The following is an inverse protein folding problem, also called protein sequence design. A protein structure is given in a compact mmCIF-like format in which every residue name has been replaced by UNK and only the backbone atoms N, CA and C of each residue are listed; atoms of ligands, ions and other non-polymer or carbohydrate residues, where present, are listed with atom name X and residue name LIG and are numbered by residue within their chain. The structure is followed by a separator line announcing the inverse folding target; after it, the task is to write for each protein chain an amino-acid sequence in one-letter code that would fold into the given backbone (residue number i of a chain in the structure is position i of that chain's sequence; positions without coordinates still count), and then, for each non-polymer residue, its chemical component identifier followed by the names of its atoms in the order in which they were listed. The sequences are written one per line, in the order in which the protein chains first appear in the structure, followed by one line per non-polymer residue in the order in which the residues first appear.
data_IF_894096691518
#
_entry.id   IF_894096691518
#
_cell.length_a   1.000
_cell.length_b   1.000
_cell.length_c   1.000
_cell.angle_alpha   90.00
_cell.angle_beta   90.00
_cell.angle_gamma   90.00
#
_symmetry.space_group_name_H-M   'P 1'
#
loop_
_entity.id
_entity.type
_entity.pdbx_description
1 polymer ?
#
# COMPACT_ATOMS: atom_id res chain seq x y z
N UNK A 1 12.56 4.86 1.20
CA UNK A 1 11.20 4.04 0.56
C UNK A 1 11.92 2.23 0.93
N UNK A 2 10.87 1.56 0.87
CA UNK A 2 10.66 0.46 1.01
C UNK A 2 9.95 -0.01 -0.43
N UNK A 3 10.43 -1.50 -1.05
CA UNK A 3 10.26 -1.73 -1.97
C UNK A 3 9.61 -3.12 -2.04
N UNK A 4 9.03 -3.46 -2.84
CA UNK A 4 8.58 -5.46 -2.34
C UNK A 4 7.94 -5.57 -1.36
N UNK A 5 7.24 -4.59 -0.98
CA UNK A 5 6.64 -4.93 0.33
C UNK A 5 5.43 -4.92 0.43
N UNK A 6 4.97 -6.11 -0.81
CA UNK A 6 3.55 -6.66 -0.46
C UNK A 6 3.39 -8.01 0.83
N UNK A 7 2.44 -7.99 1.45
CA UNK A 7 2.36 -8.68 2.77
C UNK A 7 1.92 -10.14 2.29
N UNK A 8 1.41 -10.54 1.08
CA UNK A 8 0.75 -11.66 0.54
C UNK A 8 -0.17 -12.48 1.57
N UNK A 9 -0.85 -11.56 2.20
CA UNK A 9 -1.75 -12.34 2.92
C UNK A 9 -2.74 -13.58 2.25
N UNK A 10 -2.82 -14.60 3.49
CA UNK A 10 -3.01 -16.00 3.38
C UNK A 10 -4.40 -16.14 2.52
N UNK A 11 -5.31 -15.32 3.25
CA UNK A 11 -6.30 -15.34 2.52
C UNK A 11 -7.03 -15.05 1.21
N UNK A 12 -6.07 -14.21 0.66
CA UNK A 12 -5.87 -13.97 -0.77
C UNK A 12 -5.31 -15.20 -1.50
N UNK A 13 -4.04 -15.93 -0.91
CA UNK A 13 -3.73 -16.83 -1.55
C UNK A 13 -5.02 -18.17 -1.73
N UNK A 14 -5.48 -18.40 -0.60
CA UNK A 14 -6.37 -19.72 -0.54
C UNK A 14 -8.01 -18.95 -1.28
N UNK A 15 -8.35 -17.82 -1.29
CA UNK A 15 -9.73 -17.14 -2.36
C UNK A 15 -8.68 -18.05 -4.18
N UNK A 16 -7.85 -17.42 -4.16
CA UNK A 16 -7.21 -18.11 -5.65
C UNK A 16 -6.69 -19.24 -6.00
N UNK A 17 -6.31 -20.04 -4.91
CA UNK A 17 -6.00 -22.01 -4.82
C UNK A 17 -7.89 -22.68 -5.23
N UNK A 18 -8.69 -21.65 -4.21
CA UNK A 18 -9.88 -22.37 -4.05
C UNK A 18 -10.68 -21.92 -5.54
N UNK A 19 -10.75 -21.08 -5.81
CA UNK A 19 -10.95 -20.83 -7.14
C UNK A 19 -10.57 -21.23 -8.41
N UNK A 20 -9.83 -22.41 -8.73
CA UNK A 20 -8.63 -22.84 -9.81
C UNK A 20 -7.43 -21.65 -10.41
N UNK A 21 -6.92 -21.33 -9.04
CA UNK A 21 -5.70 -21.07 -8.95
C UNK A 21 -4.66 -21.95 -8.77
N UNK A 22 -3.30 -21.59 -8.58
CA UNK A 22 -1.88 -22.77 -8.54
C UNK A 22 -0.90 -21.75 -7.87
N UNK A 23 -1.36 -21.07 -6.93
CA UNK A 23 0.08 -20.47 -6.16
C UNK A 23 0.08 -21.57 -4.81
N UNK A 24 1.86 -21.38 -5.01
CA UNK A 24 2.82 -22.40 -4.12
C UNK A 24 2.24 -21.30 -3.16
N UNK A 25 2.48 -21.90 -1.92
CA UNK A 25 2.86 -21.48 -0.15
C UNK A 25 3.94 -20.51 -0.65
N UNK A 26 3.58 -18.86 -0.38
CA UNK A 26 4.52 -18.04 -0.37
C UNK A 26 4.18 -17.07 0.86
N UNK A 27 5.53 -15.95 1.35
CA UNK A 27 4.92 -14.90 2.21
C UNK A 27 5.53 -13.56 1.41
N UNK A 28 4.95 -12.95 2.10
CA UNK A 28 5.29 -11.49 1.96
C UNK A 28 5.82 -10.69 2.89
N UNK A 29 6.17 -9.36 2.79
CA UNK A 29 6.76 -8.87 3.96
C UNK A 29 5.56 -8.48 5.45
N UNK A 30 6.00 -9.02 6.35
CA UNK A 30 5.22 -8.77 7.93
C UNK A 30 4.35 -7.42 8.08
N UNK A 31 3.14 -7.11 8.42
CA UNK A 31 2.83 -5.52 8.57
C UNK A 31 3.54 -5.02 9.38
N UNK A 32 3.77 -5.73 10.55
CA UNK A 32 4.59 -5.34 11.61
C UNK A 32 6.14 -4.94 11.60
N UNK A 33 6.44 -5.28 10.32
CA UNK A 33 8.17 -5.15 10.23
C UNK A 33 8.18 -3.71 9.24
N UNK A 34 6.69 -3.64 8.29
CA UNK A 34 6.87 -2.39 7.11
C UNK A 34 6.35 -1.76 8.91
N UNK A 35 5.86 -1.46 9.75
CA UNK A 35 5.59 -0.50 10.64
C UNK A 35 6.54 -0.06 11.34
N UNK A 36 7.69 -1.14 11.64
CA UNK A 36 8.93 -0.94 12.51
C UNK A 36 9.61 -0.04 11.34
N UNK A 37 9.80 -0.40 9.96
CA UNK A 37 10.30 0.85 9.24
C UNK A 37 9.89 2.35 9.13
N UNK A 38 8.71 2.54 9.29
CA UNK A 38 8.01 3.38 9.68
C UNK A 38 8.55 4.90 10.56
N UNK A 39 8.42 3.56 11.52
CA UNK A 39 9.21 4.08 13.09
C UNK A 39 10.31 4.45 13.05
N UNK A 40 11.20 3.77 11.72
CA UNK A 40 12.62 4.37 11.54
C UNK A 40 12.71 4.90 9.91
N UNK A 41 11.61 5.66 9.63
CA UNK A 41 12.21 6.52 8.75
C UNK A 41 11.60 6.49 6.75
N UNK A 42 11.23 5.42 7.47
CA UNK A 42 10.09 4.96 5.63
C UNK A 42 9.16 5.39 5.51
N UNK A 43 8.88 6.61 4.68
CA UNK A 43 7.69 7.09 4.20
C UNK A 43 7.14 6.95 2.77
N UNK A 44 7.38 6.07 2.05
CA UNK A 44 7.15 5.30 1.01
C UNK A 44 7.25 4.18 0.99
N UNK A 45 5.78 3.23 1.04
CA UNK A 45 5.94 1.60 1.15
C UNK A 45 5.18 1.19 -0.50
N UNK A 46 5.98 0.13 -1.23
CA UNK A 46 4.93 0.14 -2.58
C UNK A 46 4.70 -1.17 -2.66
N UNK A 47 3.43 -1.43 -2.44
CA UNK A 47 2.32 -2.56 -2.89
C UNK A 47 1.65 -2.83 -4.02
N UNK A 48 1.78 -4.12 -4.66
CA UNK A 48 1.43 -4.20 -5.92
C UNK A 48 0.57 -5.92 -5.87
N UNK A 49 1.79 -7.16 -5.60
CA UNK A 49 1.45 -8.56 -5.68
C UNK A 49 -0.46 -8.17 -4.68
N UNK A 50 -0.36 -7.83 -3.76
CA UNK A 50 -1.46 -7.50 -2.35
C UNK A 50 -2.98 -7.17 -3.57
N UNK A 51 -2.86 -6.08 -4.47
CA UNK A 51 -4.04 -5.57 -5.49
C UNK A 51 -4.36 -6.65 -6.02
N UNK A 52 -3.00 -7.65 -6.83
CA UNK A 52 -2.68 -8.53 -8.05
C UNK A 52 -3.74 -9.65 -7.64
N UNK A 53 -3.42 -9.83 -6.02
CA UNK A 53 -4.09 -11.35 -5.73
C UNK A 53 -5.66 -10.63 -5.50
N UNK A 54 -5.67 -9.46 -4.98
CA UNK A 54 -7.39 -9.33 -4.20
C UNK A 54 -8.29 -9.44 -5.64
N UNK A 55 -7.69 -8.92 -6.34
CA UNK A 55 -7.98 -8.63 -7.80
C UNK A 55 -8.57 -9.90 -8.71
N UNK A 56 -7.09 -10.87 -8.36
CA UNK A 56 -7.26 -11.96 -9.27
C UNK A 56 -8.33 -13.31 -8.72
N UNK A 57 -8.32 -13.18 -7.23
CA UNK A 57 -9.20 -14.12 -6.75
C UNK A 57 -10.55 -13.60 -6.26
N UNK A 58 -11.13 -12.61 -6.49
CA UNK A 58 -12.18 -11.89 -6.69
C UNK A 58 -13.26 -12.40 -7.88
N UNK A 59 -12.13 -12.05 -9.12
CA UNK A 59 -12.26 -12.50 -10.91
C UNK A 59 -12.61 -13.78 -10.54
N UNK A 60 -11.71 -15.19 -10.13
CA UNK A 60 -11.91 -16.26 -10.05
C UNK A 60 -12.62 -16.84 -9.32
N UNK A 61 -13.64 -16.08 -8.71
CA UNK A 61 -14.55 -16.81 -8.08
C UNK A 61 -15.67 -16.15 -8.36
N UNK A 62 -15.83 -15.15 -9.35
CA UNK A 62 -16.80 -14.95 -9.82
C UNK A 62 -17.58 -16.02 -11.12
N UNK A 63 -16.57 -15.77 -11.74
CA UNK A 63 -16.58 -16.67 -13.15
C UNK A 63 -16.34 -18.32 -12.98
N UNK A 64 -16.36 -18.55 -11.53
CA UNK A 64 -16.47 -19.90 -10.65
C UNK A 64 -17.76 -19.89 -10.73
N UNK A 65 -18.08 -19.68 -9.69
CA UNK A 65 -19.48 -19.28 -9.20
C UNK A 65 -20.83 -18.95 -9.69
N UNK A 66 -20.38 -18.58 -11.16
CA UNK A 66 -21.54 -18.03 -12.17
C UNK A 66 -20.79 -18.41 -13.14
N UNK A 67 -20.79 -19.07 -14.69
CA UNK A 67 -20.70 -19.33 -15.62
C UNK A 67 -21.34 -18.77 -16.73
N UNK A 68 -21.87 -18.74 -16.37
CA UNK A 68 -22.94 -17.46 -17.47
C UNK A 68 -22.85 -16.44 -17.29
N UNK A 69 -22.04 -15.96 -16.30
CA UNK A 69 -21.63 -14.36 -16.16
C UNK A 69 -20.47 -13.94 -17.30
N UNK A 70 -21.10 -13.40 -18.19
CA UNK A 70 -19.95 -12.79 -18.67
C UNK A 70 -19.69 -11.37 -19.18
N UNK A 71 -20.78 -10.18 -18.18
CA UNK A 71 -20.21 -9.19 -18.43
C UNK A 71 -18.84 -8.47 -17.59
N UNK A 72 -18.56 -8.03 -17.93
CA UNK A 72 -16.73 -7.53 -17.10
C UNK A 72 -17.36 -7.06 -16.39
N UNK A 73 -18.43 -5.86 -15.95
CA UNK A 73 -18.79 -4.83 -14.96
C UNK A 73 -19.39 -6.24 -13.60
N UNK A 74 -19.61 -7.10 -13.90
CA UNK A 74 -19.97 -7.90 -13.00
C UNK A 74 -19.12 -9.02 -11.75
N UNK A 75 -17.97 -8.69 -12.58
CA UNK A 75 -17.24 -9.66 -12.22
C UNK A 75 -15.47 -8.26 -11.69
N UNK A 76 -15.33 -7.35 -12.14
CA UNK A 76 -14.37 -6.25 -12.00
C UNK A 76 -15.05 -5.36 -11.09
N UNK A 77 -16.76 -4.73 -10.97
CA UNK A 77 -16.99 -4.30 -9.54
C UNK A 77 -16.57 -4.96 -8.44
N UNK A 78 -16.89 -6.25 -8.22
CA UNK A 78 -16.46 -6.99 -6.94
C UNK A 78 -15.01 -6.98 -6.74
N UNK A 79 -13.93 -6.91 -7.95
CA UNK A 79 -12.77 -7.25 -7.88
C UNK A 79 -12.31 -5.71 -7.31
N UNK A 80 -12.54 -4.85 -7.80
CA UNK A 80 -12.01 -3.39 -7.48
C UNK A 80 -12.80 -2.90 -5.87
N UNK A 81 -13.68 -3.54 -5.50
CA UNK A 81 -14.26 -3.71 -4.12
C UNK A 81 -13.07 -4.57 -3.16
N UNK A 82 -12.61 -5.50 -3.66
CA UNK A 82 -11.57 -6.48 -3.18
C UNK A 82 -9.84 -5.78 -2.86
N UNK A 83 -9.74 -5.12 -4.07
CA UNK A 83 -8.77 -4.03 -4.11
C UNK A 83 -9.00 -2.82 -3.00
N UNK A 84 -10.17 -2.43 -2.90
CA UNK A 84 -10.23 -0.87 -2.20
C UNK A 84 -10.17 -1.54 -0.66
N UNK A 85 -10.69 -2.64 -0.31
CA UNK A 85 -10.52 -3.09 1.19
C UNK A 85 -8.45 -3.52 1.47
N UNK A 86 -8.04 -4.12 0.63
CA UNK A 86 -6.65 -3.90 0.74
C UNK A 86 -6.00 -2.91 1.14
N UNK A 87 -6.25 -2.12 -0.24
CA UNK A 87 -5.61 -0.29 -0.12
C UNK A 87 -6.15 -0.02 1.30
N UNK A 88 -7.31 0.21 1.60
CA UNK A 88 -8.02 0.67 2.95
C UNK A 88 -7.22 0.05 4.54
N UNK A 89 -7.06 -1.22 4.24
CA UNK A 89 -6.34 -1.67 5.28
C UNK A 89 -4.80 -1.27 5.44
N UNK A 90 -4.05 -1.16 4.58
CA UNK A 90 -2.46 -0.10 4.27
C UNK A 90 -2.96 0.79 4.52
N UNK A 91 -3.88 1.38 4.39
CA UNK A 91 -3.74 3.17 4.55
C UNK A 91 -3.67 3.22 6.36
N UNK A 92 -4.61 2.34 6.78
CA UNK A 92 -4.75 2.03 7.86
C UNK A 92 -3.47 1.72 8.68
N UNK A 93 -3.14 0.95 8.61
CA UNK A 93 -2.31 -0.02 8.76
C UNK A 93 -0.56 0.92 9.04
N UNK A 94 -0.53 1.45 8.21
CA UNK A 94 0.87 2.20 7.74
C UNK A 94 0.36 3.58 8.41
N UNK A 95 -0.77 3.90 8.98
CA UNK A 95 -0.74 5.49 9.70
C UNK A 95 -1.19 6.32 8.67
N UNK A 96 -1.87 6.38 7.55
CA UNK A 96 -1.52 7.30 7.08
C UNK A 96 -3.67 7.94 6.84
N UNK A 97 -4.26 6.68 6.98
CA UNK A 97 -5.96 7.19 7.28
C UNK A 97 -5.85 8.38 7.96
N UNK A 98 -6.69 9.58 7.17
CA UNK A 98 -7.56 10.25 8.59
C UNK A 98 -6.07 12.31 8.32
N UNK A 99 -5.19 11.58 7.40
CA UNK A 99 -4.23 12.84 7.21
C UNK A 99 -4.52 13.50 5.93
N UNK A 100 -5.36 13.23 5.05
CA UNK A 100 -5.61 13.82 3.64
C UNK A 100 -5.76 15.40 3.70
N UNK A 101 -6.74 15.80 4.29
CA UNK A 101 -7.11 17.29 4.84
C UNK A 101 -6.34 18.21 5.65
N UNK A 102 -4.99 17.58 6.14
CA UNK A 102 -4.10 18.09 6.51
C UNK A 102 -3.11 18.82 5.93
N UNK A 103 -3.07 18.28 4.73
CA UNK A 103 -2.24 18.51 3.89
C UNK A 103 -2.53 19.66 2.41
N UNK A 104 -1.70 20.65 2.59
CA UNK A 104 -2.19 21.86 1.35
C UNK A 104 -1.06 21.47 0.14
N UNK A 105 -1.94 21.12 -0.86
CA UNK A 105 -0.64 20.67 -1.86
C UNK A 105 -0.55 22.52 -2.42
N UNK A 106 0.92 21.78 -2.54
CA UNK A 106 1.60 23.10 -3.30
C UNK A 106 2.28 22.81 -4.81
N UNK A 107 1.99 24.21 -5.60
CA UNK A 107 2.23 23.87 -7.18
C UNK A 107 3.63 23.01 -7.63
N UNK A 108 3.46 22.78 -8.67
CA UNK A 108 4.88 21.92 -9.07
C UNK A 108 5.91 23.35 -8.92
N UNK A 109 5.68 24.54 -9.60
CA UNK A 109 6.16 25.71 -9.69
C UNK A 109 6.55 26.52 -8.69
N UNK A 110 5.89 26.43 -7.09
CA UNK A 110 6.20 26.56 -6.02
C UNK A 110 7.24 25.74 -5.77
N UNK A 111 6.91 24.17 -5.79
CA UNK A 111 8.10 23.46 -5.07
C UNK A 111 9.64 24.09 -5.86
N UNK A 112 9.42 24.34 -7.40
CA UNK A 112 10.76 24.59 -7.73
C UNK A 112 11.47 25.66 -7.52
N UNK A 113 10.69 27.04 -7.02
CA UNK A 113 11.40 27.84 -6.30
C UNK A 113 11.94 27.46 -4.83
N UNK A 114 11.23 26.52 -3.89
CA UNK A 114 12.15 25.92 -3.10
C UNK A 114 13.06 25.28 -3.54
N UNK A 115 13.67 24.43 -3.94
CA UNK A 115 14.65 23.74 -4.50
C UNK A 115 15.35 25.43 -5.00
N UNK A 116 15.21 25.85 -5.50
CA UNK A 116 16.66 27.00 -6.11
C UNK A 116 16.53 27.80 -5.11
N UNK A 117 15.68 28.08 -3.91
CA UNK A 117 16.58 29.05 -2.77
C UNK A 117 17.40 28.16 -2.33
N UNK A 118 17.82 26.72 -2.09
CA UNK A 118 17.97 25.79 -1.23
C UNK A 118 17.71 25.27 -0.04
N UNK A 119 16.10 25.76 -0.01
CA UNK A 119 15.40 25.38 1.73
C UNK A 119 15.21 23.55 1.84
N UNK A 120 14.92 23.24 0.68
CA UNK A 120 14.92 21.81 0.82
C UNK A 120 16.21 20.81 0.60
N UNK A 121 16.97 21.37 1.07
CA UNK A 121 18.67 20.74 0.62
C UNK A 121 18.90 19.70 2.24
N UNK A 122 19.12 18.39 2.13
CA UNK A 122 19.65 17.73 2.80
C UNK A 122 20.36 18.15 4.20
N UNK A 123 19.83 18.36 5.18
CA UNK A 123 20.61 18.40 6.35
C UNK A 123 21.26 17.15 7.31
N UNK A 124 22.56 17.21 7.09
CA UNK A 124 23.05 16.43 7.86
C UNK A 124 23.62 16.60 8.83
N UNK A 125 23.50 15.99 10.35
CA UNK A 125 24.25 15.90 11.56
C UNK A 125 24.16 17.41 12.57
N UNK A 126 23.09 18.08 12.18
CA UNK A 126 22.28 18.70 13.14
C UNK A 126 21.81 18.09 14.14
N UNK A 127 22.58 17.45 15.27
CA UNK A 127 22.43 17.36 16.65
C UNK A 127 21.00 17.99 16.92
N UNK A 128 19.43 17.75 17.20
CA UNK A 128 18.56 18.29 18.64
C UNK A 128 19.67 19.06 19.63
N UNK A 129 20.04 19.90 19.04
CA UNK A 129 20.20 20.92 20.67
C UNK A 129 19.14 20.81 21.44
N UNK A 130 19.92 20.71 23.02
CA UNK A 130 19.35 20.68 24.16
C UNK A 130 18.29 19.88 24.65
N UNK A 131 19.02 18.46 25.23
CA UNK A 131 18.75 17.94 26.37
C UNK A 131 19.33 18.60 27.14
N UNK A 132 18.33 19.02 28.25
CA UNK A 132 19.04 19.97 29.57
C UNK A 132 19.26 19.25 30.39
N UNK A 133 20.24 20.29 30.98
CA UNK A 133 21.01 19.50 32.05
C UNK A 133 20.64 20.39 33.23
N UNK A 134 20.72 19.14 34.38
CA UNK A 134 20.12 18.86 35.42
C UNK A 134 18.71 18.10 35.47
#
# INVERSE_FOLDING_TARGET
VMHGSSSVPQDLQDIINQYGGQMPQTWGVPVEEIQRGIKHGVRKINVDTDNRMAITGAIRKILMEKPGEFDPRAYLKPAKEAMRKVCQARFVEFGSAGHADKIKALSTATMAKRYASGELHAQFGATAGKVAAE
#
